data_IF_260202380573
#
_entry.id   IF_260202380573
#
_cell.length_a   1.000
_cell.length_b   1.000
_cell.length_c   1.000
_cell.angle_alpha   90.00
_cell.angle_beta   90.00
_cell.angle_gamma   90.00
#
_symmetry.space_group_name_H-M   'P 1'
#
loop_
_entity.id
_entity.type
_entity.pdbx_description
1 polymer ?
#
# COMPACT_ATOMS: atom_id res chain seq x y z
N UNK A 1 -2.78 1.96 13.30
CA UNK A 1 -2.87 0.67 12.88
C UNK A 1 -1.55 -0.54 13.41
N UNK A 2 -2.09 -1.37 13.29
CA UNK A 2 -1.18 -2.58 12.79
C UNK A 2 -2.30 -3.73 11.31
N UNK A 3 -1.16 -3.82 10.31
CA UNK A 3 -1.54 -4.56 9.24
C UNK A 3 -0.96 -5.35 9.29
N UNK A 4 -1.16 -6.83 8.43
CA UNK A 4 -1.28 -7.84 8.17
C UNK A 4 -1.47 -7.79 6.70
N UNK A 5 -0.62 -8.08 5.94
CA UNK A 5 -1.24 -8.18 4.47
C UNK A 5 -0.66 -9.49 3.31
N UNK A 6 -1.83 -10.61 3.30
CA UNK A 6 -1.49 -11.34 3.12
C UNK A 6 -0.33 -11.58 1.34
N UNK A 7 -0.58 -13.22 1.05
CA UNK A 7 0.01 -12.75 -0.57
C UNK A 7 -0.69 -11.45 -1.64
N UNK A 8 0.20 -11.34 -2.63
CA UNK A 8 -0.83 -10.88 -3.49
C UNK A 8 -1.35 -11.60 -4.36
N UNK A 9 -2.50 -11.28 -4.71
CA UNK A 9 -3.41 -12.15 -5.82
C UNK A 9 -2.99 -12.87 -7.26
N UNK A 10 -2.74 -11.39 -7.76
CA UNK A 10 -3.38 -11.18 -8.95
C UNK A 10 -1.57 -10.79 -9.80
N UNK A 11 -1.17 -10.51 -11.06
CA UNK A 11 0.28 -10.28 -11.16
C UNK A 11 0.15 -9.05 -12.29
N UNK A 12 -1.42 -8.17 -12.35
CA UNK A 12 -1.24 -6.91 -12.51
C UNK A 12 -1.30 -6.09 -11.24
N UNK A 13 -1.95 -6.13 -10.42
CA UNK A 13 -2.27 -5.61 -9.36
C UNK A 13 -1.73 -5.69 -8.17
N UNK A 14 -1.92 -5.19 -6.87
CA UNK A 14 -1.20 -5.02 -5.72
C UNK A 14 -2.37 -5.57 -4.58
N UNK A 15 -3.67 -6.17 -5.39
CA UNK A 15 -4.80 -6.91 -4.46
C UNK A 15 -4.49 -7.81 -3.64
N UNK A 16 -4.71 -7.60 -2.40
CA UNK A 16 -4.06 -8.15 -1.37
C UNK A 16 -5.24 -9.03 0.02
N UNK A 17 -5.53 -9.77 0.56
CA UNK A 17 -5.82 -10.16 2.13
C UNK A 17 -5.61 -9.17 2.86
N UNK A 18 -6.15 -8.01 3.50
CA UNK A 18 -5.83 -6.76 4.37
C UNK A 18 -6.54 -6.99 5.77
N UNK A 19 -5.65 -7.33 7.09
CA UNK A 19 -5.70 -7.27 8.49
C UNK A 19 -5.47 -6.30 9.14
N UNK A 20 -6.20 -5.10 9.47
CA UNK A 20 -6.17 -3.57 9.60
C UNK A 20 -6.63 -3.49 11.33
N UNK A 21 -5.81 -2.96 11.98
CA UNK A 21 -6.72 -3.29 13.59
C UNK A 21 -6.56 -2.27 13.86
N UNK A 22 -7.21 -1.12 14.24
CA UNK A 22 -7.17 0.21 15.40
C UNK A 22 -6.09 -0.23 16.08
N UNK A 23 -4.82 1.01 16.47
CA UNK A 23 -3.88 0.81 17.77
C UNK A 23 -4.47 2.07 18.75
N UNK A 24 -4.10 1.74 20.12
CA UNK A 24 -4.02 2.87 20.68
C UNK A 24 -2.40 3.22 21.29
N UNK A 25 -1.65 2.14 21.27
CA UNK A 25 -0.07 2.24 21.19
C UNK A 25 0.64 1.96 20.91
N UNK A 26 1.53 2.72 19.86
CA UNK A 26 2.17 1.96 18.54
C UNK A 26 3.96 1.57 19.59
N UNK A 27 4.50 1.62 20.63
CA UNK A 27 5.35 1.49 21.57
C UNK A 27 5.19 0.24 21.96
N UNK A 28 4.21 -0.04 23.05
CA UNK A 28 3.70 -1.60 23.36
C UNK A 28 3.42 -2.29 22.61
N UNK A 29 3.27 -2.07 21.24
CA UNK A 29 2.68 -2.97 20.22
C UNK A 29 4.34 -3.45 19.86
N UNK A 30 5.42 -2.46 19.09
CA UNK A 30 6.46 -2.42 19.09
C UNK A 30 7.33 -3.36 20.03
N UNK A 31 7.46 -3.06 21.47
CA UNK A 31 7.45 -3.92 22.08
C UNK A 31 7.01 -5.55 22.09
N UNK A 32 5.89 -5.75 21.86
CA UNK A 32 5.19 -6.81 21.61
C UNK A 32 5.75 -7.87 20.92
N UNK A 33 6.10 -6.99 19.63
CA UNK A 33 6.28 -7.67 18.20
C UNK A 33 7.54 -8.14 18.65
N UNK A 34 9.08 -7.11 19.10
CA UNK A 34 9.99 -7.38 19.59
C UNK A 34 10.37 -9.33 20.71
N UNK A 35 9.52 -8.89 21.54
CA UNK A 35 9.54 -10.36 22.43
C UNK A 35 8.82 -11.49 21.59
N UNK A 36 7.96 -11.12 20.96
CA UNK A 36 7.44 -12.49 19.93
C UNK A 36 8.74 -12.81 18.77
N UNK A 37 9.69 -12.30 18.77
CA UNK A 37 10.91 -12.65 17.67
C UNK A 37 10.44 -11.76 16.45
N UNK A 38 9.85 -11.07 16.45
CA UNK A 38 10.00 -10.21 14.97
C UNK A 38 11.24 -9.10 15.27
N UNK A 39 11.72 -8.63 14.02
CA UNK A 39 12.60 -7.75 13.89
C UNK A 39 11.93 -6.15 13.13
N UNK A 40 12.77 -5.48 13.12
CA UNK A 40 12.45 -4.50 12.39
C UNK A 40 12.91 -4.60 11.35
N UNK A 41 12.63 -4.53 10.17
CA UNK A 41 13.20 -4.74 8.55
C UNK A 41 13.56 -3.41 8.17
N UNK A 42 12.67 -2.33 7.84
CA UNK A 42 12.96 -0.41 7.45
C UNK A 42 11.82 0.06 7.99
N UNK A 43 12.20 1.45 8.16
CA UNK A 43 10.80 2.22 8.41
C UNK A 43 10.70 2.99 6.37
N UNK A 44 9.19 2.85 6.41
CA UNK A 44 9.02 3.83 5.25
C UNK A 44 8.34 5.03 5.73
N UNK A 45 8.45 6.05 5.33
CA UNK A 45 8.69 7.03 5.52
C UNK A 45 7.21 7.95 4.48
N UNK A 46 6.25 8.63 4.37
CA UNK A 46 5.57 8.98 3.46
C UNK A 46 4.40 10.42 4.10
N UNK A 47 4.18 11.32 3.19
CA UNK A 47 3.39 11.99 2.77
C UNK A 47 2.12 11.86 1.87
N UNK A 48 1.08 11.59 2.89
CA UNK A 48 0.07 10.87 2.03
C UNK A 48 -1.12 12.14 1.98
N UNK A 49 -1.94 12.17 0.66
CA UNK A 49 -2.75 12.94 0.06
C UNK A 49 -4.08 12.23 -0.78
N UNK A 50 -5.09 12.31 0.26
CA UNK A 50 -6.21 11.14 0.01
C UNK A 50 -7.42 11.93 -0.14
N UNK A 51 -7.73 11.36 -1.95
CA UNK A 51 -9.11 11.78 -2.65
C UNK A 51 -10.18 10.80 -2.81
N UNK A 52 -11.58 10.55 -3.28
CA UNK A 52 -12.40 10.08 -3.45
C UNK A 52 -12.84 10.28 -4.66
N UNK A 53 -12.58 9.07 -5.75
CA UNK A 53 -13.00 9.09 -7.20
C UNK A 53 -14.58 8.38 -7.56
N UNK A 54 -15.72 8.83 -7.01
CA UNK A 54 -16.59 7.66 -6.96
C UNK A 54 -16.53 6.96 -5.66
N UNK A 55 -16.14 5.43 -6.15
CA UNK A 55 -16.19 4.38 -5.29
C UNK A 55 -14.72 4.46 -5.12
N UNK A 56 -13.94 4.75 -5.78
CA UNK A 56 -12.55 4.41 -5.80
C UNK A 56 -11.70 5.45 -5.35
N UNK A 57 -10.72 5.15 -3.60
CA UNK A 57 -9.86 5.56 -3.13
C UNK A 57 -8.88 6.01 -3.90
N UNK A 58 -8.30 7.39 -4.01
CA UNK A 58 -6.78 7.65 -4.44
C UNK A 58 -5.71 8.26 -3.48
N UNK A 59 -4.94 7.85 -4.02
CA UNK A 59 -3.88 8.28 -2.82
C UNK A 59 -2.69 9.20 -3.70
N UNK A 60 -2.01 10.26 -3.48
CA UNK A 60 -0.83 10.64 -3.46
C UNK A 60 -0.32 10.48 -2.43
N UNK A 61 1.32 10.00 -2.61
CA UNK A 61 2.03 9.55 -1.83
C UNK A 61 3.44 10.11 -1.95
N UNK A 62 3.93 10.85 -1.31
CA UNK A 62 5.09 11.44 -1.38
C UNK A 62 6.15 10.54 -0.28
N UNK A 63 6.96 9.56 -0.78
CA UNK A 63 7.58 8.89 -0.10
C UNK A 63 9.05 9.22 -0.11
N UNK A 64 9.78 9.17 0.88
CA UNK A 64 11.20 9.65 1.53
C UNK A 64 12.64 8.20 1.02
N UNK A 65 12.58 9.05 0.13
CA UNK A 65 14.14 8.63 -0.93
C UNK A 65 13.10 7.47 -1.97
N UNK A 66 12.06 7.66 -2.40
CA UNK A 66 11.40 7.42 -3.65
C UNK A 66 10.77 7.80 -4.28
N UNK A 67 9.97 9.22 -4.18
CA UNK A 67 10.00 10.32 -4.51
C UNK A 67 8.06 10.35 -4.51
N UNK A 68 7.55 10.53 -5.71
CA UNK A 68 5.88 10.46 -5.81
C UNK A 68 5.25 9.84 -6.13
N UNK A 69 4.26 8.96 -5.79
CA UNK A 69 3.22 7.81 -6.11
C UNK A 69 1.79 8.13 -6.39
N UNK A 70 1.34 7.25 -7.16
CA UNK A 70 -0.47 7.58 -6.96
C UNK A 70 -0.94 6.20 -6.88
N UNK A 71 -1.49 5.73 -5.33
CA UNK A 71 -2.44 4.59 -5.42
C UNK A 71 -4.04 5.17 -5.90
N UNK A 72 -4.28 3.94 -6.57
CA UNK A 72 -5.85 3.78 -6.41
C UNK A 72 -6.36 1.77 -6.08
N UNK A 73 -7.22 2.73 -5.43
CA UNK A 73 -7.53 1.66 -4.52
C UNK A 73 -9.35 1.15 -4.91
N UNK A 74 -9.90 0.36 -5.08
CA UNK A 74 -11.37 -0.20 -5.00
C UNK A 74 -11.01 -0.79 -3.68
N UNK A 75 -12.05 -0.37 -2.48
CA UNK A 75 -12.01 -1.30 -1.36
C UNK A 75 -13.46 -1.31 -1.44
N UNK A 76 -13.76 -2.67 -0.87
CA UNK A 76 -14.27 -3.55 -0.29
C UNK A 76 -15.71 -3.59 -1.50
N UNK A 77 -15.09 -4.30 -2.65
CA UNK A 77 -15.68 -4.58 -3.36
C UNK A 77 -15.85 -6.46 -3.44
N UNK A 78 -16.85 -7.07 -3.72
CA UNK A 78 -17.46 -8.15 -3.78
C UNK A 78 -16.86 -9.23 -4.81
N UNK A 79 -16.28 -8.22 -6.41
CA UNK A 79 -15.92 -8.92 -7.03
C UNK A 79 -14.38 -8.21 -7.36
N UNK A 80 -13.22 -8.69 -7.38
CA UNK A 80 -12.34 -8.86 -7.73
C UNK A 80 -12.00 -7.66 -9.16
N UNK A 81 -12.94 -9.05 -9.90
CA UNK A 81 -11.91 -8.15 -11.65
C UNK A 81 -13.00 -6.82 -11.91
N UNK A 82 -14.04 -6.94 -11.40
CA UNK A 82 -14.71 -5.44 -11.54
C UNK A 82 -14.29 -4.13 -10.82
N UNK A 83 -13.69 -4.70 -9.44
CA UNK A 83 -12.67 -3.85 -8.61
C UNK A 83 -11.41 -3.02 -9.50
N UNK A 84 -10.57 -4.34 -10.41
CA UNK A 84 -9.52 -4.25 -11.09
C UNK A 84 -9.90 -3.35 -12.29
N UNK A 85 -11.14 -3.49 -12.97
CA UNK A 85 -11.41 -2.79 -14.12
C UNK A 85 -11.69 -1.55 -14.01
N UNK A 86 -11.89 -0.91 -13.02
CA UNK A 86 -12.49 0.32 -12.35
C UNK A 86 -11.23 1.11 -11.81
N UNK A 87 -10.12 0.35 -11.28
CA UNK A 87 -9.07 1.07 -10.94
C UNK A 87 -8.22 0.90 -12.37
N UNK A 88 -7.98 -0.24 -13.18
CA UNK A 88 -7.43 0.08 -14.71
C UNK A 88 -8.38 1.82 -15.41
N UNK A 89 -9.48 1.50 -15.58
CA UNK A 89 -10.11 2.87 -16.75
C UNK A 89 -9.64 3.96 -15.93
N UNK A 90 -9.99 4.19 -14.37
CA UNK A 90 -9.24 5.51 -14.26
C UNK A 90 -7.97 5.63 -14.07
N UNK A 91 -6.96 5.02 -14.12
CA UNK A 91 -5.53 4.71 -14.35
C UNK A 91 -5.54 5.53 -16.13
N UNK A 92 -5.99 4.78 -17.12
CA UNK A 92 -6.25 5.23 -18.45
C UNK A 92 -6.88 6.09 -18.83
N UNK A 93 -7.93 6.70 -18.00
CA UNK A 93 -8.55 8.45 -18.14
C UNK A 93 -7.33 9.43 -17.76
N UNK A 94 -6.17 9.24 -16.69
CA UNK A 94 -5.41 9.86 -16.06
C UNK A 94 -3.92 10.04 -17.23
N UNK A 95 -3.91 8.73 -18.04
CA UNK A 95 -3.18 8.62 -18.64
C UNK A 95 -1.66 8.37 -18.21
N UNK A 96 -1.97 7.12 -17.33
CA UNK A 96 -1.02 6.62 -16.09
C UNK A 96 -0.46 5.11 -16.84
N UNK A 97 0.58 4.89 -17.62
CA UNK A 97 0.89 3.62 -18.27
C UNK A 97 2.03 2.82 -16.97
N UNK A 98 2.50 3.36 -16.30
CA UNK A 98 3.66 3.06 -15.71
C UNK A 98 3.08 2.37 -14.40
N UNK A 99 3.01 1.02 -14.02
CA UNK A 99 2.57 0.18 -13.08
C UNK A 99 3.70 0.03 -12.57
N UNK A 100 3.53 0.16 -10.84
CA UNK A 100 4.37 -0.34 -9.59
C UNK A 100 4.16 -1.49 -8.89
N UNK A 101 4.31 -2.40 -8.84
CA UNK A 101 3.48 -3.51 -8.30
C UNK A 101 4.78 -3.89 -7.15
N UNK A 102 6.23 -3.55 -6.79
CA UNK A 102 6.30 -3.39 -5.84
C UNK A 102 6.27 -2.42 -4.30
N UNK A 103 5.82 -2.69 -3.69
CA UNK A 103 5.71 -2.08 -2.15
C UNK A 103 6.84 -0.63 -2.49
N UNK A 104 7.14 0.11 -1.17
CA UNK A 104 7.64 1.25 -0.85
C UNK A 104 8.53 0.34 -0.01
N UNK A 105 8.91 -0.64 0.58
CA UNK A 105 9.52 -1.16 1.33
C UNK A 105 10.51 -1.96 0.08
N UNK A 106 9.75 -3.30 -0.72
CA UNK A 106 10.85 -3.54 -1.61
C UNK A 106 11.17 -2.51 -2.23
N UNK A 107 10.64 -1.48 -3.12
CA UNK A 107 11.54 -0.46 -3.56
C UNK A 107 12.33 0.19 -2.99
N UNK A 108 12.67 0.26 -1.42
CA UNK A 108 13.98 1.27 -0.67
C UNK A 108 14.53 -0.28 -0.35
N UNK A 109 14.29 -1.52 0.08
CA UNK A 109 15.93 -2.50 -0.37
C UNK A 109 16.06 -2.36 -0.88
N UNK A 110 15.56 -2.22 -1.92
CA UNK A 110 16.30 -2.86 -3.89
C UNK A 110 17.31 -1.46 -4.00
N UNK A 111 17.09 -0.52 -3.53
CA UNK A 111 17.85 1.22 -3.66
C UNK A 111 18.94 0.84 -2.79
N UNK A 112 19.11 0.23 -1.57
CA UNK A 112 19.83 0.36 -0.75
C UNK A 112 20.17 1.16 0.39
N UNK A 113 20.86 1.33 1.68
CA UNK A 113 20.78 2.53 2.43
C UNK A 113 21.80 3.44 1.53
N UNK A 114 21.14 4.82 1.56
CA UNK A 114 22.18 5.75 1.14
C UNK A 114 23.22 6.11 2.01
#
# INVERSE_FOLDING_TARGET
>A
FITYKGPKLDLQTKSREELEVPLVDPQDLGMLLLRLGFEPVAVVEKRRRGYLVGTLEVTIDEVKGLGYFLEVEAKNCDDLEEGKERVLGLMDTLGLDQLERRSYLELLLERGPE
#
